data_IF_620898164590
#
_entry.id   IF_620898164590
#
_cell.length_a   1.000
_cell.length_b   1.000
_cell.length_c   1.000
_cell.angle_alpha   90.00
_cell.angle_beta   90.00
_cell.angle_gamma   90.00
#
_symmetry.space_group_name_H-M   'P 1'
#
loop_
_entity.id
_entity.type
_entity.pdbx_description
1 polymer ?
#
# COMPACT_ATOMS: atom_id res chain seq x y z
N UNK A 1 16.78 -68.36 56.67
CA UNK A 1 16.08 -67.87 55.24
C UNK A 1 15.55 -66.34 55.38
N UNK A 2 15.99 -65.31 54.87
CA UNK A 2 15.63 -63.83 54.54
C UNK A 2 15.17 -63.60 53.28
N UNK A 3 13.98 -62.92 53.62
CA UNK A 3 13.52 -63.24 52.17
C UNK A 3 13.73 -61.15 52.04
N UNK A 4 14.32 -60.63 51.04
CA UNK A 4 14.24 -59.23 50.72
C UNK A 4 13.62 -59.01 49.70
N UNK A 5 12.36 -58.07 50.21
CA UNK A 5 11.48 -57.35 49.35
C UNK A 5 12.49 -55.91 48.55
N UNK A 6 12.13 -56.55 47.25
CA UNK A 6 12.82 -55.18 46.34
C UNK A 6 11.74 -54.31 45.94
N UNK A 7 11.51 -53.27 46.76
CA UNK A 7 10.43 -52.33 46.07
C UNK A 7 11.16 -51.38 44.97
N UNK A 8 10.52 -51.55 43.64
CA UNK A 8 11.29 -50.53 43.00
C UNK A 8 9.93 -49.50 42.70
N UNK A 9 10.69 -48.03 42.84
CA UNK A 9 10.54 -46.94 42.94
C UNK A 9 10.13 -46.82 41.27
N UNK A 10 8.97 -46.47 40.79
CA UNK A 10 8.85 -45.88 39.81
C UNK A 10 8.67 -44.34 39.81
N UNK A 11 9.47 -43.26 39.43
CA UNK A 11 9.58 -42.33 39.18
C UNK A 11 8.90 -41.80 37.92
N UNK A 12 7.76 -41.50 37.88
CA UNK A 12 6.58 -40.88 37.40
C UNK A 12 7.64 -39.04 36.98
N UNK A 13 7.94 -39.06 35.71
CA UNK A 13 8.58 -38.05 35.08
C UNK A 13 7.26 -37.16 34.24
N UNK A 14 6.70 -36.01 35.10
CA UNK A 14 6.07 -35.24 34.43
C UNK A 14 6.66 -34.48 33.44
N UNK A 15 7.03 -34.77 32.59
CA UNK A 15 7.32 -33.35 31.34
C UNK A 15 6.56 -32.30 31.29
N UNK A 16 6.55 -31.33 31.69
CA UNK A 16 5.80 -29.76 31.19
C UNK A 16 6.44 -29.48 30.17
N UNK A 17 5.67 -29.88 28.62
CA UNK A 17 5.76 -29.28 27.68
C UNK A 17 5.47 -27.66 27.61
N UNK A 18 6.22 -26.80 27.41
CA UNK A 18 6.04 -25.59 27.76
C UNK A 18 5.63 -25.37 26.23
N UNK A 19 4.86 -25.39 25.78
CA UNK A 19 4.51 -24.29 24.56
C UNK A 19 5.22 -22.97 24.30
N UNK A 20 6.23 -23.17 23.95
CA UNK A 20 6.96 -21.99 23.60
C UNK A 20 5.86 -21.34 22.95
N UNK A 21 5.02 -19.87 23.19
CA UNK A 21 4.39 -19.38 22.05
C UNK A 21 5.65 -19.06 21.41
N UNK A 22 5.43 -18.91 19.73
CA UNK A 22 6.03 -18.56 18.87
C UNK A 22 5.97 -17.36 18.69
N UNK A 23 7.01 -16.26 19.53
CA UNK A 23 6.83 -14.36 19.12
C UNK A 23 5.87 -14.51 17.49
N UNK A 24 5.07 -14.48 17.39
CA UNK A 24 4.30 -13.65 15.81
C UNK A 24 5.56 -12.68 15.61
N UNK A 25 5.53 -12.64 14.27
CA UNK A 25 6.75 -11.49 13.49
C UNK A 25 6.24 -10.09 14.28
N UNK A 26 5.46 -10.41 14.95
CA UNK A 26 4.69 -8.31 15.33
C UNK A 26 5.78 -7.06 15.18
N UNK A 27 6.29 -6.86 14.33
CA UNK A 27 6.77 -5.61 13.99
C UNK A 27 5.60 -4.55 14.99
N UNK A 28 5.94 -3.83 16.21
CA UNK A 28 5.26 -3.03 16.86
C UNK A 28 4.20 -1.97 15.80
N UNK A 29 3.34 -1.80 16.21
CA UNK A 29 2.14 -1.19 15.36
C UNK A 29 2.04 0.29 16.50
N UNK A 30 2.02 1.29 16.06
CA UNK A 30 1.64 2.13 16.61
C UNK A 30 1.48 3.56 15.83
N UNK A 31 -0.37 3.41 15.44
CA UNK A 31 -0.71 4.81 14.53
C UNK A 31 -1.63 5.59 15.35
N UNK A 32 -1.69 6.56 15.11
CA UNK A 32 -2.82 8.14 15.52
C UNK A 32 -2.71 7.75 17.23
N UNK A 33 -2.09 7.28 17.64
CA UNK A 33 -1.86 7.03 19.18
C UNK A 33 -2.90 5.68 19.84
N UNK A 34 -3.08 4.80 18.88
CA UNK A 34 -3.61 3.48 19.16
C UNK A 34 -2.34 2.74 18.84
N UNK A 35 -2.07 1.10 19.62
CA UNK A 35 -1.31 0.12 19.26
C UNK A 35 -2.82 -0.66 18.79
N UNK A 36 -2.07 -1.45 17.79
CA UNK A 36 -2.78 -2.13 16.61
C UNK A 36 -1.91 -3.47 17.78
N UNK A 37 -2.84 -4.37 17.82
CA UNK A 37 -3.06 -6.45 18.05
C UNK A 37 -3.44 -6.74 16.96
N UNK A 38 -2.38 -7.64 16.39
CA UNK A 38 -2.14 -8.50 15.58
C UNK A 38 -3.63 -9.88 15.63
N UNK A 39 -3.80 -10.28 16.85
CA UNK A 39 -4.70 -11.17 16.85
C UNK A 39 -6.10 -10.87 16.90
N UNK A 40 -6.43 -9.45 17.36
CA UNK A 40 -8.03 -8.44 17.08
C UNK A 40 -8.00 -8.58 15.14
N UNK A 41 -6.60 -8.17 15.03
CA UNK A 41 -6.62 -8.01 13.56
C UNK A 41 -6.61 -9.26 12.44
N UNK A 42 -6.32 -10.04 13.10
CA UNK A 42 -6.86 -11.59 12.27
C UNK A 42 -8.35 -11.58 12.38
N UNK A 43 -9.07 -11.34 13.46
CA UNK A 43 -11.05 -11.69 13.67
C UNK A 43 -11.23 -10.83 12.76
N UNK A 44 -10.76 -9.49 12.84
CA UNK A 44 -11.70 -8.29 11.47
C UNK A 44 -10.79 -8.66 10.14
N UNK A 45 -9.64 -9.46 9.80
CA UNK A 45 -9.01 -9.61 8.41
C UNK A 45 -10.03 -10.51 7.69
N UNK A 46 -10.09 -12.03 8.90
CA UNK A 46 -11.04 -12.84 8.41
C UNK A 46 -12.57 -12.50 8.08
N UNK A 47 -13.01 -11.46 8.72
CA UNK A 47 -14.25 -11.28 8.42
C UNK A 47 -14.90 -10.07 7.30
N UNK A 48 -13.38 -9.15 6.73
CA UNK A 48 -13.55 -8.14 6.17
C UNK A 48 -13.13 -8.16 4.67
N UNK A 49 -11.71 -9.31 4.87
CA UNK A 49 -10.61 -8.80 4.16
C UNK A 49 -10.33 -10.19 3.28
N UNK A 50 -10.18 -11.18 3.65
CA UNK A 50 -10.05 -12.51 3.35
C UNK A 50 -10.62 -12.84 2.20
N UNK A 51 -11.88 -12.30 1.54
CA UNK A 51 -12.35 -13.32 0.90
C UNK A 51 -11.64 -11.87 -1.07
N UNK A 52 -11.03 -11.36 -0.53
CA UNK A 52 -10.26 -10.52 -1.71
C UNK A 52 -8.53 -10.95 -1.42
N UNK A 53 -8.01 -10.69 -0.67
CA UNK A 53 -6.71 -10.96 -0.40
C UNK A 53 -6.47 -12.05 0.32
N UNK A 54 -6.96 -12.82 0.54
CA UNK A 54 -6.86 -14.67 0.47
C UNK A 54 -6.48 -14.81 2.40
N UNK A 55 -6.11 -16.16 2.75
CA UNK A 55 -6.00 -16.46 3.94
C UNK A 55 -4.74 -16.29 4.32
N UNK A 56 -3.71 -16.51 2.94
CA UNK A 56 -2.06 -16.42 2.79
C UNK A 56 -1.74 -15.12 2.52
N UNK A 57 -2.59 -13.97 2.71
CA UNK A 57 -2.66 -12.30 2.12
C UNK A 57 -1.83 -12.18 0.94
N UNK A 58 -1.77 -13.19 -0.09
CA UNK A 58 -1.02 -13.29 -1.46
C UNK A 58 -2.07 -12.82 -2.50
N UNK A 59 -3.27 -11.97 -1.97
CA UNK A 59 -4.04 -11.78 -2.99
C UNK A 59 -5.38 -12.14 -3.64
N UNK A 60 -5.46 -13.97 -3.51
CA UNK A 60 -5.60 -15.30 -3.97
C UNK A 60 -7.09 -15.42 -3.41
N UNK A 61 -7.60 -14.39 -2.92
CA UNK A 61 -9.10 -14.58 -1.91
C UNK A 61 -10.27 -14.98 -2.97
N UNK A 62 -10.82 -15.96 -2.90
CA UNK A 62 -11.94 -16.07 -3.79
C UNK A 62 -13.14 -14.94 -4.60
N UNK A 63 -12.92 -13.59 -4.21
CA UNK A 63 -13.56 -12.73 -4.86
C UNK A 63 -12.23 -11.97 -5.87
N UNK A 64 -11.08 -11.88 -5.44
CA UNK A 64 -9.83 -11.95 -6.05
C UNK A 64 -9.55 -11.92 -7.49
N UNK A 65 -10.23 -13.04 -7.75
CA UNK A 65 -9.83 -13.98 -9.61
C UNK A 65 -10.75 -12.95 -10.33
N UNK A 66 -11.88 -12.02 -9.35
CA UNK A 66 -12.54 -11.35 -10.67
C UNK A 66 -12.64 -9.60 -10.11
N UNK A 67 -11.28 -9.52 -9.80
CA UNK A 67 -10.55 -7.79 -9.67
C UNK A 67 -9.89 -7.53 -10.32
N UNK A 68 -10.08 -6.49 -11.21
CA UNK A 68 -9.08 -5.37 -11.77
C UNK A 68 -8.88 -4.37 -11.00
N UNK A 69 -7.99 -3.92 -10.82
CA UNK A 69 -6.90 -4.66 -10.55
C UNK A 69 -6.95 -5.62 -9.66
N UNK A 70 -6.07 -6.27 -9.54
CA UNK A 70 -6.29 -7.54 -8.42
C UNK A 70 -5.99 -6.53 -7.27
N UNK A 71 -6.64 -7.76 -6.36
CA UNK A 71 -6.33 -7.34 -4.63
C UNK A 71 -4.61 -7.90 -4.18
N UNK A 72 -4.22 -6.67 -3.21
CA UNK A 72 -2.59 -6.64 -3.19
C UNK A 72 -1.91 -8.16 -2.47
N UNK A 73 -1.24 -8.34 -3.04
CA UNK A 73 -0.48 -9.25 -2.48
C UNK A 73 0.63 -8.63 -1.13
N UNK A 74 -0.04 -9.01 0.42
CA UNK A 74 0.94 -8.46 1.15
C UNK A 74 1.96 -9.11 1.91
N UNK A 75 2.71 -10.64 1.59
CA UNK A 75 3.41 -11.40 1.21
C UNK A 75 4.77 -11.19 1.02
N UNK A 76 4.60 -9.87 -0.07
CA UNK A 76 5.70 -9.14 -1.14
C UNK A 76 5.88 -7.92 0.10
N UNK A 77 5.79 -7.54 0.79
CA UNK A 77 5.74 -6.20 1.47
C UNK A 77 5.97 -5.06 1.09
N UNK A 78 5.40 -5.30 -0.34
CA UNK A 78 5.16 -3.92 -1.56
C UNK A 78 3.86 -3.64 -1.58
N UNK A 79 3.50 -2.17 -1.82
CA UNK A 79 2.61 -1.36 -1.55
C UNK A 79 2.77 0.08 -2.48
N UNK A 80 1.70 -0.07 -3.19
CA UNK A 80 1.46 1.11 -3.84
C UNK A 80 1.76 2.63 -3.21
N UNK A 81 0.83 2.91 -2.44
CA UNK A 81 0.45 4.16 -1.25
C UNK A 81 1.02 4.19 0.22
N UNK A 82 2.72 4.97 -0.66
CA UNK A 82 3.30 5.32 0.49
C UNK A 82 4.10 6.44 0.23
N UNK A 83 4.71 6.80 1.39
CA UNK A 83 5.32 8.20 1.79
C UNK A 83 6.52 7.91 1.48
N UNK A 84 7.30 6.61 1.98
CA UNK A 84 8.80 6.27 1.99
C UNK A 84 8.96 5.93 -0.21
N UNK A 85 10.24 5.72 0.32
CA UNK A 85 11.08 5.47 -1.23
C UNK A 85 10.92 4.71 -2.00
N UNK A 86 10.67 4.59 -3.19
CA UNK A 86 10.49 3.43 -4.19
C UNK A 86 11.15 1.65 -3.96
N UNK A 87 10.48 1.41 -3.45
CA UNK A 87 11.03 -0.32 -2.75
C UNK A 87 11.59 -0.68 -1.88
N UNK A 88 10.95 0.30 -0.78
CA UNK A 88 11.07 0.50 0.98
C UNK A 88 9.59 -0.04 1.27
N UNK A 89 9.61 -0.48 2.58
CA UNK A 89 8.47 -0.47 3.08
C UNK A 89 7.69 0.77 3.71
N UNK A 90 6.50 0.79 3.63
CA UNK A 90 5.65 1.74 3.93
C UNK A 90 5.48 2.58 5.09
N UNK A 91 5.10 3.45 5.77
CA UNK A 91 4.77 3.80 7.22
C UNK A 91 3.82 3.49 7.72
N UNK A 92 3.47 3.09 8.79
CA UNK A 92 2.18 2.40 9.47
C UNK A 92 0.94 3.73 9.01
N UNK A 93 1.00 4.57 9.13
CA UNK A 93 0.45 6.10 8.68
C UNK A 93 -0.36 5.86 6.91
N UNK A 94 0.69 5.83 6.32
CA UNK A 94 0.68 5.24 5.05
C UNK A 94 -0.39 3.71 4.55
N UNK A 95 -0.42 2.57 5.33
CA UNK A 95 -1.35 1.41 5.24
C UNK A 95 -2.78 2.05 6.23
N UNK A 96 -2.27 2.28 7.27
CA UNK A 96 -3.73 2.76 8.24
C UNK A 96 -4.31 3.58 7.06
N UNK A 97 -3.85 4.65 6.56
CA UNK A 97 -4.42 5.92 5.51
C UNK A 97 -5.44 4.77 4.30
N UNK A 98 -5.16 3.97 4.06
CA UNK A 98 -4.93 3.36 2.80
C UNK A 98 -6.19 2.01 3.01
N UNK A 99 -6.06 1.64 4.30
CA UNK A 99 -7.53 0.98 4.90
C UNK A 99 -8.34 1.80 5.24
N UNK A 100 -8.25 3.24 5.57
CA UNK A 100 -9.22 4.11 5.83
C UNK A 100 -10.10 4.74 4.85
N UNK A 101 -9.29 4.99 3.72
CA UNK A 101 -10.25 5.15 2.49
C UNK A 101 -10.72 4.96 1.63
N UNK A 102 -9.66 3.48 1.30
CA UNK A 102 -10.23 3.01 0.27
C UNK A 102 -8.72 3.26 -0.75
N UNK A 103 -9.25 2.57 -1.87
CA UNK A 103 -8.26 2.55 -3.29
C UNK A 103 -9.30 3.07 -4.45
N UNK A 104 -8.98 4.58 -4.90
CA UNK A 104 -9.79 4.81 -6.15
C UNK A 104 -9.49 4.05 -7.38
N UNK A 105 -10.31 3.75 -8.32
CA UNK A 105 -9.76 3.10 -9.59
C UNK A 105 -9.58 1.33 -9.03
N UNK A 106 -10.36 1.22 -8.16
CA UNK A 106 -10.18 -0.40 -7.40
C UNK A 106 -11.32 -0.57 -7.22
N UNK A 107 -11.47 -2.16 -6.37
CA UNK A 107 -12.39 -2.82 -5.97
C UNK A 107 -12.00 -2.68 -4.60
N UNK A 108 -11.35 -2.37 -3.59
CA UNK A 108 -10.95 -1.88 -2.41
C UNK A 108 -11.48 -0.52 -2.13
N UNK A 109 -12.38 -1.79 -1.05
CA UNK A 109 -13.41 -0.02 -0.18
C UNK A 109 -12.99 0.73 0.84
N UNK A 110 -13.61 1.99 1.21
CA UNK A 110 -13.38 2.80 2.21
C UNK A 110 -13.68 1.69 3.75
N UNK A 111 -12.39 1.44 4.49
CA UNK A 111 -13.53 1.27 6.03
C UNK A 111 -13.23 2.02 6.87
N UNK A 112 -13.70 3.52 6.53
CA UNK A 112 -13.86 4.50 7.14
C UNK A 112 -14.76 4.16 8.74
N UNK A 113 -15.56 3.27 8.42
CA UNK A 113 -16.54 2.91 9.40
C UNK A 113 -15.78 2.28 10.47
N UNK A 114 -14.92 1.69 10.07
CA UNK A 114 -14.21 0.55 11.79
C UNK A 114 -13.10 1.69 12.05
N UNK A 115 -13.25 1.37 13.49
CA UNK A 115 -12.62 2.21 14.55
C UNK A 115 -11.45 2.46 14.38
N UNK A 116 -10.94 3.68 15.07
CA UNK A 116 -9.23 4.20 14.88
C UNK A 116 -8.63 2.86 15.50
N UNK A 117 -8.95 2.06 16.30
CA UNK A 117 -8.41 0.78 16.50
C UNK A 117 -8.77 -0.42 15.99
N UNK A 118 -9.70 -0.76 15.19
CA UNK A 118 -9.84 -2.10 14.34
C UNK A 118 -9.07 -1.72 13.26
N UNK A 119 -9.26 -0.38 12.46
CA UNK A 119 -7.76 -0.20 11.98
C UNK A 119 -6.38 -0.46 11.90
N UNK A 120 -6.17 -0.06 13.33
CA UNK A 120 -4.13 -0.02 13.67
C UNK A 120 -3.95 -1.80 14.30
N UNK A 121 -5.54 -2.87 14.38
CA UNK A 121 -5.29 -3.53 14.43
C UNK A 121 -5.19 -4.78 13.26
N UNK A 122 -6.39 -3.90 12.15
CA UNK A 122 -6.07 -4.61 10.57
C UNK A 122 -4.47 -4.69 10.22
N UNK A 123 -3.72 -3.67 10.78
CA UNK A 123 -2.26 -3.13 10.55
C UNK A 123 -1.54 -4.01 10.76
N UNK A 124 -1.88 -3.92 11.98
CA UNK A 124 -0.42 -5.13 12.77
C UNK A 124 -0.91 -6.30 12.29
N UNK A 125 -2.11 -6.89 12.00
CA UNK A 125 -2.14 -8.38 11.16
C UNK A 125 -1.44 -8.48 10.15
N UNK A 126 -1.81 -7.41 9.13
CA UNK A 126 -1.73 -7.36 8.08
C UNK A 126 0.19 -7.60 7.45
N UNK A 127 0.62 -6.90 8.79
CA UNK A 127 2.38 -6.73 8.64
C UNK A 127 3.01 -8.52 8.56
N UNK A 128 2.41 -9.12 9.40
CA UNK A 128 2.71 -10.70 9.88
C UNK A 128 2.63 -11.21 8.57
N UNK A 129 2.07 -10.97 7.50
CA UNK A 129 1.95 -11.40 5.87
C UNK A 129 3.65 -11.45 5.80
N UNK A 130 4.41 -10.68 5.53
CA UNK A 130 5.38 -10.26 5.47
C UNK A 130 6.80 -10.25 6.21
N UNK A 131 7.77 -11.24 5.82
CA UNK A 131 8.91 -11.40 6.51
C UNK A 131 9.88 -9.79 6.90
N UNK A 132 9.61 -8.97 5.60
CA UNK A 132 10.20 -7.77 5.77
C UNK A 132 10.29 -7.03 6.72
N UNK A 133 8.90 -6.63 7.44
CA UNK A 133 8.80 -6.36 8.72
C UNK A 133 9.76 -6.82 10.57
N UNK A 134 9.81 -7.85 10.01
CA UNK A 134 10.78 -8.25 11.26
C UNK A 134 11.98 -7.89 10.59
N UNK A 135 12.81 -7.52 9.62
CA UNK A 135 14.13 -7.28 9.26
C UNK A 135 14.36 -6.00 8.57
N UNK A 136 13.22 -5.96 8.34
CA UNK A 136 13.39 -4.35 7.95
C UNK A 136 12.96 -3.02 8.29
N UNK A 137 13.29 -1.98 8.91
CA UNK A 137 12.67 -1.23 8.98
C UNK A 137 12.10 0.22 7.66
N UNK A 138 10.87 1.03 7.99
CA UNK A 138 10.68 1.89 6.79
C UNK A 138 11.29 2.83 6.82
N UNK A 139 12.00 3.49 5.65
CA UNK A 139 12.75 4.50 5.50
C UNK A 139 11.93 5.95 5.68
N UNK A 140 13.00 7.29 5.92
CA UNK A 140 12.02 8.25 6.25
C UNK A 140 11.60 8.85 5.10
N UNK A 141 10.19 9.58 5.21
CA UNK A 141 8.97 10.16 3.91
C UNK A 141 10.05 10.81 3.08
N UNK A 142 9.61 11.09 1.93
CA UNK A 142 9.75 12.28 1.43
C UNK A 142 9.62 13.35 1.56
N UNK A 143 10.33 14.35 1.67
CA UNK A 143 10.55 15.75 1.96
C UNK A 143 9.27 16.16 1.02
N UNK A 144 8.38 16.81 1.32
CA UNK A 144 7.31 17.37 0.32
C UNK A 144 7.70 18.80 0.46
N UNK A 145 8.17 19.75 -0.33
CA UNK A 145 8.88 21.11 -0.20
C UNK A 145 7.06 22.18 -0.35
N UNK A 146 6.84 22.88 0.28
CA UNK A 146 5.57 23.94 0.09
C UNK A 146 4.77 23.80 -1.15
N UNK A 147 3.72 23.90 -1.65
CA UNK A 147 3.55 24.35 -3.18
C UNK A 147 3.21 25.42 -3.01
N UNK A 148 3.57 26.05 -4.00
CA UNK A 148 4.03 27.11 -4.96
C UNK A 148 2.80 27.67 -5.51
N UNK A 149 2.59 28.97 -5.69
CA UNK A 149 0.79 29.52 -6.11
C UNK A 149 0.64 29.05 -7.62
N UNK A 150 -0.55 27.97 -7.56
CA UNK A 150 -0.86 27.84 -8.93
C UNK A 150 -1.25 28.32 -9.93
N UNK A 151 -0.13 29.08 -11.11
CA UNK A 151 -0.69 29.95 -12.17
C UNK A 151 -0.51 29.78 -13.56
N UNK A 152 -1.27 30.10 -14.45
CA UNK A 152 -1.07 29.79 -15.91
C UNK A 152 0.43 29.25 -16.44
N UNK A 153 1.42 30.23 -15.86
CA UNK A 153 2.90 29.61 -15.99
C UNK A 153 3.26 28.55 -15.75
N UNK A 154 2.59 28.11 -14.41
CA UNK A 154 3.34 27.04 -13.51
C UNK A 154 2.38 25.50 -14.34
N UNK A 155 1.42 25.69 -14.98
CA UNK A 155 0.76 25.30 -15.53
C UNK A 155 1.15 24.85 -16.94
N UNK A 156 1.69 25.62 -18.10
CA UNK A 156 2.51 25.89 -19.32
C UNK A 156 3.45 25.14 -18.98
N UNK A 157 4.63 25.75 -17.13
CA UNK A 157 5.95 24.22 -17.44
C UNK A 157 5.68 23.07 -16.87
N UNK A 158 4.67 22.74 -16.61
CA UNK A 158 4.11 21.45 -16.14
C UNK A 158 3.80 20.48 -17.20
N UNK A 159 3.00 21.38 -18.28
CA UNK A 159 2.87 20.05 -19.65
C UNK A 159 3.75 20.35 -20.25
N UNK A 160 5.13 21.36 -19.70
CA UNK A 160 6.60 20.56 -20.96
C UNK A 160 7.35 19.60 -20.20
N UNK A 161 6.89 19.66 -18.56
CA UNK A 161 7.31 18.15 -17.96
C UNK A 161 7.12 17.17 -18.38
N UNK A 162 5.53 17.16 -18.47
CA UNK A 162 4.59 16.01 -18.89
C UNK A 162 5.24 15.54 -19.80
N UNK A 163 5.57 16.55 -21.49
CA UNK A 163 5.85 16.00 -22.48
C UNK A 163 7.49 15.53 -21.98
N UNK A 164 8.41 15.86 -21.38
CA UNK A 164 9.81 15.99 -21.40
C UNK A 164 9.91 14.55 -20.86
N UNK A 165 9.17 14.26 -19.72
CA UNK A 165 9.18 12.86 -18.68
C UNK A 165 8.45 11.84 -19.36
N UNK A 166 8.12 12.08 -20.51
CA UNK A 166 7.66 11.10 -21.56
C UNK A 166 5.80 10.08 -21.65
N UNK A 167 5.10 11.25 -19.40
CA UNK A 167 3.87 11.15 -19.35
C UNK A 167 2.94 10.24 -20.04
N UNK A 168 3.08 11.10 -21.10
CA UNK A 168 2.05 10.56 -22.33
C UNK A 168 2.30 9.30 -22.64
N UNK A 169 3.48 8.64 -22.81
CA UNK A 169 3.63 7.59 -23.50
C UNK A 169 2.68 6.03 -22.96
N UNK A 170 1.90 6.84 -21.40
CA UNK A 170 1.31 6.18 -20.85
C UNK A 170 -0.42 6.25 -20.67
N UNK A 171 0.08 7.38 -20.01
CA UNK A 171 -1.25 8.31 -19.75
C UNK A 171 -2.34 8.80 -21.52
N UNK A 172 -1.64 9.17 -22.45
CA UNK A 172 -1.95 9.74 -23.35
C UNK A 172 -2.05 11.74 -22.97
N UNK A 173 -1.64 12.13 -24.38
CA UNK A 173 -1.53 13.42 -24.42
C UNK A 173 -2.71 14.19 -23.76
N UNK A 174 -3.52 13.64 -23.79
CA UNK A 174 -5.11 14.41 -23.02
C UNK A 174 -4.97 13.98 -21.39
N UNK A 175 -3.83 13.00 -21.20
CA UNK A 175 -4.39 12.29 -20.19
C UNK A 175 -5.54 11.36 -19.60
N UNK A 176 -6.01 10.73 -20.99
CA UNK A 176 -6.89 9.80 -20.54
C UNK A 176 -6.79 8.47 -20.44
N UNK A 177 -5.41 8.32 -20.34
CA UNK A 177 -4.77 6.71 -20.17
C UNK A 177 -4.55 6.23 -21.39
N UNK A 178 -4.99 6.53 -23.28
CA UNK A 178 -4.70 5.95 -23.67
C UNK A 178 -3.38 5.93 -24.70
N UNK A 179 -2.30 6.30 -23.96
CA UNK A 179 -0.96 6.35 -24.31
C UNK A 179 -0.56 4.80 -25.42
N UNK A 180 0.33 5.40 -26.33
CA UNK A 180 0.90 4.27 -26.99
C UNK A 180 1.20 2.70 -26.52
N UNK A 181 1.72 2.56 -25.12
CA UNK A 181 2.10 1.73 -24.12
C UNK A 181 0.90 1.46 -22.98
N UNK A 182 0.08 1.90 -23.49
CA UNK A 182 -1.22 1.71 -22.37
C UNK A 182 -1.42 0.44 -22.40
N UNK A 183 -1.79 -0.38 -23.93
CA UNK A 183 -2.63 -1.98 -23.98
C UNK A 183 -1.19 -2.73 -23.46
N UNK A 184 0.04 -2.37 -23.23
CA UNK A 184 1.06 -3.42 -23.24
C UNK A 184 1.69 -3.31 -21.93
N UNK A 185 1.36 -2.60 -20.40
CA UNK A 185 1.70 -2.44 -19.68
C UNK A 185 1.17 -3.83 -18.44
N UNK A 186 2.12 -4.09 -17.73
CA UNK A 186 1.64 -5.15 -17.05
C UNK A 186 1.92 -4.83 -15.56
N UNK A 187 1.65 -5.32 -14.59
CA UNK A 187 1.91 -5.30 -12.84
C UNK A 187 3.37 -6.21 -13.07
N UNK A 188 3.73 -6.10 -11.70
CA UNK A 188 4.97 -6.87 -10.99
C UNK A 188 5.00 -8.86 -10.91
N UNK A 189 3.47 -9.12 -11.71
CA UNK A 189 3.25 -10.16 -11.81
C UNK A 189 2.80 -10.74 -12.97
N UNK A 190 3.21 -9.82 -14.37
CA UNK A 190 2.27 -10.10 -15.55
C UNK A 190 1.65 -9.59 -16.02
N UNK A 191 0.20 -9.45 -15.59
CA UNK A 191 -0.96 -9.23 -15.45
C UNK A 191 -1.18 -8.00 -16.00
N UNK A 192 -2.32 -7.54 -16.85
CA UNK A 192 -2.43 -5.96 -17.79
C UNK A 192 -2.98 -5.68 -16.46
N UNK A 193 -2.27 -3.97 -16.50
CA UNK A 193 -2.84 -2.82 -15.80
C UNK A 193 -2.98 -1.69 -16.75
N UNK A 194 -3.70 -0.81 -16.66
CA UNK A 194 -4.46 0.01 -17.07
C UNK A 194 -3.71 1.59 -16.79
N UNK A 195 -3.26 2.50 -17.33
CA UNK A 195 -2.81 3.82 -16.90
C UNK A 195 -4.29 4.52 -16.42
N UNK A 196 -3.66 4.95 -15.03
CA UNK A 196 -4.83 5.99 -14.60
C UNK A 196 -5.71 7.28 -15.71
N UNK A 197 -6.34 6.84 -15.74
CA UNK A 197 -7.17 8.35 -16.78
C UNK A 197 -7.39 9.47 -15.63
N UNK A 198 -6.58 10.88 -15.87
CA UNK A 198 -6.98 11.77 -15.86
C UNK A 198 -8.21 12.34 -15.35
N UNK A 199 -8.72 12.54 -16.50
CA UNK A 199 -10.06 12.90 -17.09
C UNK A 199 -10.81 12.68 -16.41
N UNK A 200 -11.15 11.35 -15.68
CA UNK A 200 -12.61 11.17 -15.26
C UNK A 200 -12.74 11.32 -13.53
N UNK A 201 -11.74 12.11 -12.83
CA UNK A 201 -11.90 12.51 -11.42
C UNK A 201 -10.94 13.19 -10.81
N UNK A 202 -11.56 13.72 -9.75
CA UNK A 202 -10.70 14.90 -8.53
C UNK A 202 -9.49 13.68 -7.78
N UNK A 203 -10.23 12.59 -7.62
CA UNK A 203 -9.49 11.58 -7.05
C UNK A 203 -8.14 10.20 -7.30
N UNK A 204 -7.44 10.84 -6.92
CA UNK A 204 -6.09 9.53 -7.29
C UNK A 204 -6.51 8.43 -6.09
N UNK A 205 -5.62 7.56 -6.92
CA UNK A 205 -5.40 6.12 -6.19
C UNK A 205 -5.07 6.26 -5.12
N UNK A 206 -4.25 7.40 -4.45
CA UNK A 206 -3.38 7.47 -2.91
C UNK A 206 -3.92 8.45 -1.97
N UNK A 207 -4.94 9.69 -2.89
CA UNK A 207 -5.30 10.43 -2.09
C UNK A 207 -6.09 11.39 -3.02
N UNK A 208 -6.18 12.42 -3.05
CA UNK A 208 -6.85 13.69 -3.36
C UNK A 208 -6.18 15.43 -3.37
N UNK A 209 -5.52 15.13 -2.60
CA UNK A 209 -4.87 16.56 -2.46
C UNK A 209 -3.62 17.02 -3.74
N UNK A 210 -3.32 18.08 -3.73
CA UNK A 210 -2.17 18.00 -4.60
C UNK A 210 -1.03 17.20 -3.91
N UNK A 211 -0.68 17.54 -2.80
CA UNK A 211 0.02 16.63 -2.17
C UNK A 211 0.31 15.58 -2.45
N UNK A 212 -0.82 14.67 -2.33
CA UNK A 212 -1.09 13.35 -2.71
C UNK A 212 -0.59 12.59 -4.08
N UNK A 213 -0.98 13.83 -5.06
CA UNK A 213 -0.93 13.77 -6.51
C UNK A 213 1.02 13.94 -6.49
N UNK A 214 1.51 14.76 -5.85
CA UNK A 214 3.11 15.03 -5.98
C UNK A 214 4.11 13.81 -5.15
N UNK A 215 3.13 13.22 -4.10
CA UNK A 215 4.10 12.04 -3.45
C UNK A 215 3.75 10.58 -4.61
N UNK A 216 2.74 10.49 -4.97
CA UNK A 216 2.40 9.71 -6.12
C UNK A 216 3.67 9.53 -7.04
N UNK A 217 3.88 10.28 -8.24
CA UNK A 217 4.87 9.92 -8.79
C UNK A 217 6.36 10.13 -8.46
N UNK A 218 6.71 11.09 -7.53
CA UNK A 218 7.80 11.06 -6.71
C UNK A 218 8.16 9.63 -5.96
N UNK A 219 7.21 9.36 -5.78
CA UNK A 219 7.32 7.91 -4.84
C UNK A 219 7.55 6.70 -6.09
N UNK A 220 6.47 6.79 -6.68
CA UNK A 220 6.23 5.87 -7.57
C UNK A 220 4.73 4.76 -7.14
N UNK A 221 4.77 3.90 -7.94
CA UNK A 221 3.73 3.26 -8.06
C UNK A 221 3.85 1.55 -7.40
N UNK A 222 4.87 1.22 -6.39
CA UNK A 222 5.20 0.07 -6.28
C UNK A 222 4.28 -1.39 -6.60
N UNK A 223 4.73 -2.04 -7.96
CA UNK A 223 4.46 -3.24 -7.98
C UNK A 223 3.28 -3.04 -9.57
N UNK A 224 3.47 -1.37 -10.02
CA UNK A 224 2.88 -1.21 -11.28
C UNK A 224 4.54 -0.70 -12.10
N UNK A 225 3.93 -0.98 -13.12
CA UNK A 225 4.58 0.51 -14.26
C UNK A 225 5.03 1.66 -14.03
N UNK A 226 4.69 2.04 -13.14
CA UNK A 226 4.61 3.89 -12.81
C UNK A 226 5.85 3.77 -11.87
N UNK A 227 6.67 4.87 -12.77
CA UNK A 227 8.18 4.66 -11.27
C UNK A 227 8.25 5.50 -10.54
N UNK A 228 8.83 5.77 -9.91
CA UNK A 228 9.59 7.02 -9.12
C UNK A 228 10.45 7.94 -9.70
N UNK A 229 9.37 9.27 -10.01
CA UNK A 229 10.43 10.47 -10.88
C UNK A 229 11.75 11.26 -9.89
N UNK A 230 11.41 10.84 -8.25
CA UNK A 230 12.33 11.28 -7.00
C UNK A 230 14.12 11.90 -7.79
N UNK A 231 14.62 11.31 -8.53
CA UNK A 231 15.65 11.05 -9.03
C UNK A 231 15.92 12.14 -10.41
N UNK A 232 15.02 12.13 -11.02
CA UNK A 232 15.15 12.76 -12.51
C UNK A 232 13.76 14.04 -12.47
N UNK A 233 12.94 14.39 -11.43
CA UNK A 233 12.25 15.73 -11.36
C UNK A 233 12.56 16.66 -9.90
N UNK A 234 13.24 17.38 -10.36
CA UNK A 234 13.16 18.75 -9.50
C UNK A 234 11.66 18.89 -8.37
N UNK A 235 11.91 19.30 -7.18
CA UNK A 235 10.80 19.80 -6.10
C UNK A 235 10.25 20.86 -6.76
N UNK A 236 10.69 21.87 -8.03
CA UNK A 236 9.48 23.33 -8.25
C UNK A 236 9.13 22.77 -9.85
N UNK A 237 9.51 21.70 -10.41
CA UNK A 237 9.00 21.15 -11.54
C UNK A 237 7.66 20.14 -11.37
N UNK A 238 8.46 19.07 -10.41
CA UNK A 238 7.10 18.37 -9.76
C UNK A 238 6.06 19.07 -9.44
N UNK A 239 6.14 20.27 -8.73
CA UNK A 239 4.94 20.67 -8.61
C UNK A 239 3.73 21.99 -9.90
N UNK A 240 4.73 22.11 -10.37
CA UNK A 240 4.22 22.65 -11.71
C UNK A 240 3.64 21.17 -12.65
N UNK A 241 3.97 20.18 -12.68
CA UNK A 241 3.56 18.71 -13.27
C UNK A 241 2.03 18.56 -12.15
N UNK A 242 2.18 18.67 -11.35
CA UNK A 242 0.57 19.10 -10.22
C UNK A 242 -0.70 19.94 -11.09
N UNK A 243 0.06 20.87 -11.07
CA UNK A 243 -0.84 22.15 -11.76
C UNK A 243 -0.90 21.97 -12.83
N UNK A 244 -0.40 21.10 -14.00
CA UNK A 244 -0.99 20.83 -15.38
C UNK A 244 -2.24 19.49 -15.21
N UNK A 245 -1.12 18.59 -14.51
CA UNK A 245 -2.67 17.41 -14.18
C UNK A 245 -3.63 17.69 -13.23
N UNK A 246 -4.02 18.56 -13.09
CA UNK A 246 -4.92 19.00 -12.39
C UNK A 246 -6.22 19.86 -13.43
N UNK A 247 -5.12 20.62 -14.38
CA UNK A 247 -6.05 21.02 -15.78
C UNK A 247 -6.58 20.30 -16.60
N UNK A 248 -6.38 18.56 -16.33
CA UNK A 248 -6.31 17.74 -16.82
C UNK A 248 -8.05 16.96 -16.75
N UNK A 249 -8.43 17.27 -15.14
CA UNK A 249 -9.10 16.83 -14.70
C UNK A 249 -10.64 17.63 -15.26
N UNK A 250 -11.84 17.07 -15.47
CA UNK A 250 -13.21 17.28 -15.75
C UNK A 250 -13.69 18.05 -14.56
N UNK A 251 -13.85 19.48 -14.97
CA UNK A 251 -14.39 20.33 -13.86
C UNK A 251 -16.12 19.47 -13.50
N UNK A 252 -16.08 19.01 -12.59
CA UNK A 252 -17.48 18.95 -12.43
C UNK A 252 -18.55 20.13 -12.19
N UNK A 253 -19.08 20.18 -13.27
CA UNK A 253 -19.99 21.93 -13.46
C UNK A 253 -21.08 21.44 -12.27
N UNK A 254 -21.04 22.25 -11.34
CA UNK A 254 -21.36 21.89 -9.93
C UNK A 254 -22.85 22.39 -10.17
#
# INVERSE_FOLDING_TARGET
>A
MSKLNRACAVVAITGAVLAAAIPGWGAETSVGGVNGQAARGKQLYRRYCVGCHGAKGDGQGENGVYMEPRPRDFTTGTFKCRSTPTGTLPLDTDVYATIGRGLVASSMPSWSALTAQERADLLAFIKDFSPRWAVEKPEPPLAIPPEPPDTPESVTRGGKVYERMECWKCHGKDGSGNGPSATTLTDSKDRPIVPYDFTKGTRFKCGRTNEDLYKIFMTGLDGTPMPSFKDNLPPDEAWDLVHYLRTLQVKVKK
#
